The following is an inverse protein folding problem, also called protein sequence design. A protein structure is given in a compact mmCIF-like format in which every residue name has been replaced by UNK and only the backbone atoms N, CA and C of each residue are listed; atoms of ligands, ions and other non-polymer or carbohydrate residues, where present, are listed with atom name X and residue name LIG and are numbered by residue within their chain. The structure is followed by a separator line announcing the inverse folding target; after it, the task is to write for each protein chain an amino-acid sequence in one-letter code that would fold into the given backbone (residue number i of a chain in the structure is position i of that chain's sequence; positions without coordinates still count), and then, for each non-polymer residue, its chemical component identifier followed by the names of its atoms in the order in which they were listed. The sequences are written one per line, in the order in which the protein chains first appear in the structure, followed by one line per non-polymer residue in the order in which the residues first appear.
data_IF_355861974283
#
_entry.id   IF_355861974283
#
_cell.length_a   1.000
_cell.length_b   1.000
_cell.length_c   1.000
_cell.angle_alpha   90.00
_cell.angle_beta   90.00
_cell.angle_gamma   90.00
#
_symmetry.space_group_name_H-M   'P 1'
#
loop_
_entity.id
_entity.type
_entity.pdbx_description
1 polymer ?
#
# COMPACT_ATOMS: atom_id res chain seq x y z
N UNK A 1 -7.31 -14.73 -30.86
CA UNK A 1 -5.67 -14.41 -30.80
C UNK A 1 -5.64 -14.07 -29.32
N UNK A 2 -6.26 -14.04 -28.52
CA UNK A 2 -5.40 -13.85 -27.16
C UNK A 2 -6.33 -14.30 -26.28
N UNK A 3 -6.96 -15.86 -26.42
CA UNK A 3 -7.38 -16.83 -26.14
C UNK A 3 -6.64 -17.76 -25.15
N UNK A 4 -5.42 -17.79 -25.23
CA UNK A 4 -4.78 -18.84 -24.20
C UNK A 4 -4.29 -17.27 -22.68
N UNK A 5 -4.59 -16.49 -22.66
CA UNK A 5 -4.54 -15.63 -21.66
C UNK A 5 -5.96 -15.73 -20.73
N UNK A 6 -7.06 -16.49 -21.24
CA UNK A 6 -7.88 -16.95 -20.05
C UNK A 6 -7.61 -18.21 -19.37
N UNK A 7 -6.57 -19.11 -19.89
CA UNK A 7 -5.89 -19.54 -18.91
C UNK A 7 -5.34 -18.85 -17.50
N UNK A 8 -5.00 -17.77 -17.34
CA UNK A 8 -4.96 -16.88 -16.60
C UNK A 8 -5.53 -16.58 -15.56
N UNK A 9 -6.58 -16.07 -15.76
CA UNK A 9 -7.30 -15.44 -15.67
C UNK A 9 -7.62 -15.95 -13.93
N UNK A 10 -8.04 -17.38 -13.71
CA UNK A 10 -7.67 -17.55 -11.85
C UNK A 10 -6.87 -16.96 -11.35
N UNK A 11 -5.31 -16.63 -12.06
CA UNK A 11 -4.10 -15.88 -11.33
C UNK A 11 -4.41 -14.65 -11.31
N UNK A 12 -5.12 -13.92 -11.91
CA UNK A 12 -4.96 -12.31 -11.51
C UNK A 12 -5.18 -11.53 -10.64
N UNK A 13 -5.67 -12.29 -9.59
CA UNK A 13 -5.69 -11.58 -8.14
C UNK A 13 -4.33 -11.56 -7.85
N UNK A 14 -3.16 -12.37 -8.39
CA UNK A 14 -1.86 -12.49 -7.54
C UNK A 14 -1.08 -10.98 -8.14
N UNK A 15 -1.49 -10.39 -9.05
CA UNK A 15 -0.94 -8.97 -9.84
C UNK A 15 -0.91 -7.86 -8.86
N UNK A 16 -2.47 -7.67 -8.69
CA UNK A 16 -2.86 -7.29 -7.50
C UNK A 16 -2.09 -7.02 -6.11
N UNK A 17 -2.01 -8.54 -5.38
CA UNK A 17 -1.35 -8.62 -4.28
C UNK A 17 0.11 -8.51 -4.54
N UNK A 18 0.35 -8.97 -5.09
CA UNK A 18 2.52 -8.85 -5.58
C UNK A 18 2.47 -7.33 -5.80
N UNK A 19 2.05 -6.20 -6.57
CA UNK A 19 1.95 -5.05 -6.40
C UNK A 19 1.79 -4.26 -5.05
N UNK A 20 0.43 -5.01 -4.48
CA UNK A 20 0.63 -4.00 -2.95
C UNK A 20 1.78 -4.57 -2.17
N UNK A 21 1.77 -5.62 -1.81
CA UNK A 21 2.12 -6.04 -0.82
C UNK A 21 3.94 -6.43 -1.13
N UNK A 22 4.65 -6.10 -2.21
CA UNK A 22 5.67 -6.33 -2.56
C UNK A 22 6.36 -4.48 -2.21
N UNK A 23 5.10 -3.53 -2.54
CA UNK A 23 5.74 -2.04 -2.03
C UNK A 23 5.68 -1.82 -0.70
N UNK A 24 4.37 -2.84 -0.05
CA UNK A 24 4.43 -1.93 1.29
C UNK A 24 5.45 -2.52 2.13
N UNK A 25 6.35 -4.00 1.79
CA UNK A 25 6.87 -5.02 2.47
C UNK A 25 8.20 -4.03 2.59
N UNK A 26 8.72 -3.57 1.01
CA UNK A 26 9.74 -2.84 0.96
C UNK A 26 9.87 -2.02 1.42
N UNK A 27 8.98 -0.99 1.05
CA UNK A 27 9.26 0.52 1.57
C UNK A 27 9.21 0.44 2.82
N UNK A 28 8.14 -0.33 3.76
CA UNK A 28 7.99 -0.40 5.67
C UNK A 28 9.32 -1.39 5.92
N UNK A 29 10.10 -2.03 5.17
CA UNK A 29 11.23 -1.97 5.55
C UNK A 29 12.52 -1.66 5.56
N UNK A 30 12.63 -0.77 4.73
CA UNK A 30 13.11 0.97 4.23
C UNK A 30 12.84 1.83 5.13
N UNK A 31 11.65 2.22 5.47
CA UNK A 31 11.28 3.28 6.76
C UNK A 31 11.69 2.51 7.72
N UNK A 32 11.96 1.35 8.54
CA UNK A 32 11.52 0.36 9.66
C UNK A 32 13.41 0.96 9.80
N UNK A 33 14.20 0.47 9.17
CA UNK A 33 15.52 1.18 9.12
C UNK A 33 16.17 2.32 9.29
N UNK A 34 15.23 3.18 8.79
CA UNK A 34 15.46 4.59 8.96
C UNK A 34 14.60 5.43 9.70
N UNK A 35 13.89 4.45 10.78
CA UNK A 35 12.68 5.15 11.42
C UNK A 35 12.71 6.54 12.16
N UNK A 36 13.96 6.93 12.50
CA UNK A 36 13.73 8.01 12.90
C UNK A 36 13.62 9.37 11.69
N UNK A 37 14.29 8.82 10.83
CA UNK A 37 13.91 9.61 9.48
C UNK A 37 12.31 9.92 9.13
N UNK A 38 12.10 8.65 8.75
CA UNK A 38 10.67 8.47 8.18
C UNK A 38 9.58 8.97 9.44
N UNK A 39 9.89 9.09 10.11
CA UNK A 39 9.04 9.74 11.49
C UNK A 39 9.26 11.36 11.58
N UNK A 40 10.24 12.03 11.27
CA UNK A 40 10.93 12.97 11.16
C UNK A 40 10.46 13.73 9.67
N UNK A 41 9.92 13.45 8.74
CA UNK A 41 9.64 13.36 7.19
C UNK A 41 8.31 13.39 7.25
N UNK A 42 7.81 12.91 8.22
CA UNK A 42 6.11 12.85 8.37
C UNK A 42 5.71 14.18 9.27
N UNK A 43 7.29 14.53 10.06
CA UNK A 43 6.24 15.03 11.37
C UNK A 43 5.81 14.65 12.57
N UNK A 44 5.89 13.22 12.77
CA UNK A 44 4.90 12.96 13.90
C UNK A 44 5.95 11.81 15.14
N UNK A 45 5.39 11.86 16.24
CA UNK A 45 6.14 11.05 16.91
C UNK A 45 6.40 9.79 16.57
N UNK A 46 7.45 9.14 17.55
CA UNK A 46 8.56 7.91 16.83
C UNK A 46 8.09 7.04 16.62
N UNK A 47 6.92 7.25 18.23
CA UNK A 47 5.83 6.09 18.48
C UNK A 47 4.77 5.77 17.26
N UNK A 48 4.18 6.82 16.61
CA UNK A 48 3.61 6.97 15.49
C UNK A 48 4.27 6.34 14.23
N UNK A 49 5.12 6.57 13.96
CA UNK A 49 6.03 6.24 12.95
C UNK A 49 6.21 5.12 13.17
N UNK A 50 6.84 4.42 14.21
CA UNK A 50 6.91 2.85 14.31
C UNK A 50 5.56 2.11 14.43
N UNK A 51 4.14 2.53 14.11
CA UNK A 51 2.78 1.91 14.46
C UNK A 51 2.65 1.91 12.35
N UNK A 52 3.18 3.00 12.12
CA UNK A 52 2.89 3.27 10.58
C UNK A 52 3.69 1.87 9.69
N UNK A 53 5.07 2.39 10.11
CA UNK A 53 5.82 1.01 9.16
C UNK A 53 5.42 -0.16 10.21
N UNK A 54 5.45 -0.71 10.90
CA UNK A 54 4.58 -2.34 10.95
C UNK A 54 3.25 -1.99 10.62
N UNK A 55 2.56 -1.41 10.48
CA UNK A 55 1.14 -1.41 9.42
C UNK A 55 1.12 -1.78 8.21
N UNK A 56 2.58 -1.26 7.33
CA UNK A 56 3.15 -1.20 6.01
C UNK A 56 3.64 -2.84 6.05
N UNK A 57 4.80 -3.05 7.09
CA UNK A 57 5.31 -4.41 6.89
C UNK A 57 4.02 -5.23 7.15
N UNK A 58 3.51 -5.44 8.17
CA UNK A 58 2.29 -6.73 8.49
C UNK A 58 1.32 -6.64 7.50
N UNK A 59 0.78 -5.34 7.10
CA UNK A 59 -0.53 -5.09 6.09
C UNK A 59 -0.19 -5.93 4.80
N UNK A 60 1.33 -5.87 4.75
CA UNK A 60 1.64 -6.52 2.79
C UNK A 60 2.16 -7.74 2.95
N UNK A 61 2.36 -8.22 4.01
CA UNK A 61 2.83 -9.61 4.44
C UNK A 61 1.46 -10.16 4.27
N UNK A 62 0.41 -9.77 5.22
CA UNK A 62 -1.02 -10.74 5.46
C UNK A 62 -1.81 -10.09 3.72
N UNK A 63 -1.83 -9.26 3.07
CA UNK A 63 -2.52 -9.14 1.85
C UNK A 63 -1.18 -10.22 0.67
N UNK A 64 -0.01 -10.57 0.97
CA UNK A 64 0.53 -11.44 0.45
C UNK A 64 0.45 -13.19 0.72
N UNK A 65 0.35 -13.30 2.14
CA UNK A 65 0.09 -14.72 2.46
C UNK A 65 -1.13 -14.62 2.71
N UNK A 66 -2.61 -14.05 2.69
CA UNK A 66 -3.91 -14.03 2.77
C UNK A 66 -4.36 -14.71 1.56
N UNK A 67 -3.71 -14.44 0.45
CA UNK A 67 -3.86 -15.22 -0.93
C UNK A 67 -4.06 -17.41 -0.35
N UNK A 68 -3.01 -17.57 0.12
CA UNK A 68 -2.87 -18.86 0.90
C UNK A 68 -3.84 -19.15 1.79
N UNK A 69 -3.96 -17.64 3.17
CA UNK A 69 -4.53 -18.49 4.21
C UNK A 69 -5.75 -18.30 4.48
N UNK A 70 -6.20 -17.37 3.46
CA UNK A 70 -7.90 -16.76 3.38
C UNK A 70 -8.48 -15.59 3.49
N UNK A 71 -9.47 -15.02 3.19
CA UNK A 71 -10.25 -14.05 3.27
C UNK A 71 -9.84 -12.95 4.17
N UNK A 72 -10.23 -13.36 5.20
CA UNK A 72 -10.08 -12.62 6.58
C UNK A 72 -8.79 -12.11 6.55
N UNK A 73 -7.36 -12.64 6.03
CA UNK A 73 -6.12 -11.89 6.13
C UNK A 73 -5.87 -11.26 4.89
N UNK A 74 -6.30 -11.14 4.00
CA UNK A 74 -6.21 -10.48 2.88
C UNK A 74 -7.00 -9.15 3.13
N UNK A 75 -8.37 -9.15 3.77
CA UNK A 75 -8.91 -8.25 4.41
C UNK A 75 -7.94 -7.24 5.40
N UNK A 76 -7.92 -7.85 5.97
CA UNK A 76 -6.80 -7.54 7.31
C UNK A 76 -6.08 -6.40 7.01
N UNK A 77 -4.89 -7.20 6.21
CA UNK A 77 -3.83 -6.42 5.24
C UNK A 77 -4.17 -5.52 4.90
N UNK A 78 -5.35 -5.60 3.95
CA UNK A 78 -5.17 -3.94 3.50
C UNK A 78 -6.12 -3.11 4.34
N UNK A 79 -6.83 -3.35 4.96
CA UNK A 79 -7.65 -2.55 5.83
C UNK A 79 -6.22 -1.60 6.84
N UNK A 80 -4.90 -2.75 6.93
CA UNK A 80 -4.24 -2.08 8.06
C UNK A 80 -3.28 -1.03 6.89
N UNK A 81 -3.15 -1.20 5.66
CA UNK A 81 -2.76 -0.28 4.56
C UNK A 81 -3.88 1.54 4.57
N UNK A 82 -4.62 1.38 4.32
CA UNK A 82 -5.52 1.86 3.63
C UNK A 82 -5.06 3.65 4.73
N UNK A 83 -4.98 3.52 6.50
CA UNK A 83 -5.04 4.76 7.47
C UNK A 83 -3.34 4.78 6.21
N UNK A 84 -2.55 4.54 6.65
CA UNK A 84 -1.07 4.37 6.22
C UNK A 84 -1.20 5.15 5.11
N UNK A 85 -1.93 5.13 4.15
CA UNK A 85 -2.09 5.81 2.36
C UNK A 85 -2.22 6.77 2.72
N UNK A 86 -3.85 6.81 3.86
CA UNK A 86 -4.51 8.30 4.32
C UNK A 86 -3.95 9.42 4.66
N UNK A 87 -2.85 8.46 5.66
CA UNK A 87 -2.11 9.98 6.63
C UNK A 87 -0.93 10.27 5.56
N UNK A 88 -0.01 9.41 4.75
CA UNK A 88 0.72 9.82 4.17
C UNK A 88 0.01 11.18 2.80
N UNK A 89 -0.92 10.63 2.40
CA UNK A 89 -1.15 11.39 1.41
C UNK A 89 -2.12 12.54 1.99
N UNK A 90 -2.40 12.80 3.01
CA UNK A 90 -3.29 14.15 4.09
C UNK A 90 -1.43 14.63 4.57
N UNK A 91 -0.56 14.14 4.60
CA UNK A 91 0.68 14.47 5.88
C UNK A 91 1.39 15.78 4.71
N UNK A 92 1.65 14.72 3.56
CA UNK A 92 2.78 14.85 2.11
C UNK A 92 2.38 15.34 1.35
N UNK A 93 1.40 15.28 0.79
CA UNK A 93 0.85 15.66 -0.40
C UNK A 93 -0.54 17.07 -0.37
N UNK A 94 -0.58 17.18 0.99
CA UNK A 94 -2.06 18.24 1.10
C UNK A 94 -1.89 19.34 0.63
N UNK A 95 -0.65 20.58 1.03
CA UNK A 95 -0.31 21.75 0.58
C UNK A 95 -0.55 22.10 -1.10
N UNK A 96 -0.25 21.12 -2.10
CA UNK A 96 -0.46 21.18 -3.30
C UNK A 96 -0.64 20.39 -4.45
N UNK A 97 -2.10 19.56 -4.15
CA UNK A 97 -2.94 18.86 -4.57
C UNK A 97 -2.45 18.40 -6.23
N UNK A 98 -1.34 18.08 -6.65
CA UNK A 98 -1.09 17.70 -7.93
C UNK A 98 -0.64 15.99 -8.18
N UNK A 99 -1.42 15.61 -9.24
CA UNK A 99 -1.54 14.12 -9.86
C UNK A 99 -0.04 13.42 -10.13
N UNK A 100 0.69 14.66 -10.68
CA UNK A 100 2.15 14.54 -11.35
C UNK A 100 3.17 15.29 -10.69
N UNK A 101 4.54 15.14 -11.16
CA UNK A 101 5.82 16.79 -10.34
C UNK A 101 4.58 17.59 -10.59
N UNK A 102 5.07 18.56 -9.38
CA UNK A 102 5.04 20.19 -8.91
C UNK A 102 5.86 20.80 -8.93
N UNK A 103 5.58 22.23 -8.58
CA UNK A 103 6.90 23.02 -8.06
C UNK A 103 7.10 22.70 -6.57
N UNK A 104 6.30 22.20 -5.51
CA UNK A 104 6.50 22.13 -4.37
C UNK A 104 6.63 20.28 -4.08
N UNK A 105 6.39 19.31 -4.77
CA UNK A 105 6.46 17.72 -5.30
C UNK A 105 7.31 17.55 -6.62
N UNK A 106 8.85 17.97 -6.48
CA UNK A 106 9.52 17.01 -7.24
C UNK A 106 9.82 15.85 -7.88
N UNK A 107 8.83 15.55 -6.44
CA UNK A 107 9.92 13.93 -6.58
C UNK A 107 9.08 12.97 -6.75
N UNK A 108 7.11 13.60 -7.38
CA UNK A 108 5.95 12.66 -7.32
C UNK A 108 4.76 13.35 -6.83
N UNK A 109 3.70 12.70 -7.70
CA UNK A 109 2.34 13.42 -6.88
C UNK A 109 1.51 12.00 -6.26
N UNK A 110 0.24 12.74 -6.20
CA UNK A 110 -0.92 11.85 -5.33
C UNK A 110 -1.38 10.74 -5.87
N UNK A 111 -0.82 10.24 -7.33
CA UNK A 111 -1.10 9.37 -8.87
C UNK A 111 -1.15 7.76 -8.02
N UNK A 112 0.57 7.46 -7.59
CA UNK A 112 1.11 6.66 -7.24
C UNK A 112 0.36 5.96 -5.56
N UNK A 113 -0.11 6.81 -4.71
CA UNK A 113 -0.50 6.89 -3.69
C UNK A 113 -2.33 6.52 -3.40
N UNK A 114 -2.46 6.77 -4.48
CA UNK A 114 -4.41 6.77 -5.29
C UNK A 114 -4.33 5.31 -5.74
N UNK A 115 -3.80 4.96 -6.80
CA UNK A 115 -3.33 3.94 -7.43
C UNK A 115 -3.50 2.59 -5.85
N UNK A 116 -2.62 2.75 -4.90
CA UNK A 116 -2.13 1.67 -4.03
C UNK A 116 -3.36 1.88 -3.17
N UNK A 117 -4.16 3.11 -2.98
CA UNK A 117 -5.14 3.21 -2.29
C UNK A 117 -6.81 2.47 -2.35
N UNK A 118 -6.84 2.99 -4.27
CA UNK A 118 -7.89 2.17 -4.45
C UNK A 118 -7.90 0.88 -5.08
N UNK A 119 -6.62 -0.06 -5.15
CA UNK A 119 -6.14 -1.56 -4.90
C UNK A 119 -6.27 -1.51 -3.37
N UNK A 120 -5.82 -1.35 -2.17
CA UNK A 120 -5.95 -1.60 -1.35
C UNK A 120 -7.60 -2.05 -0.64
N UNK A 121 -8.65 -1.21 -1.16
CA UNK A 121 -9.98 -0.55 -1.22
C UNK A 121 -10.41 -2.30 -1.84
N UNK A 122 -10.08 -2.11 -3.10
CA UNK A 122 -10.51 -3.23 -3.88
C UNK A 122 -10.68 -4.67 -3.29
N UNK A 123 -8.87 -5.05 -2.55
CA UNK A 123 -8.83 -5.95 -1.90
C UNK A 123 -9.10 -5.91 -0.76
N UNK A 124 -9.80 -5.17 0.14
CA UNK A 124 -10.43 -5.20 1.26
C UNK A 124 -11.81 -5.39 1.16
N UNK A 125 -12.39 -4.94 -0.10
CA UNK A 125 -14.15 -4.98 -0.36
C UNK A 125 -14.26 -6.70 -1.23
N UNK A 126 -13.41 -6.55 -2.25
CA UNK A 126 -13.28 -8.02 -3.06
C UNK A 126 -12.94 -9.35 -2.01
N UNK A 127 -11.86 -9.20 -1.13
CA UNK A 127 -11.06 -9.90 -0.52
C UNK A 127 -10.76 -11.33 -1.28
N UNK A 128 -10.80 -12.55 -0.80
CA UNK A 128 -10.42 -13.92 -1.57
C UNK A 128 -11.82 -14.46 -2.66
N UNK A 129 -12.59 -13.45 -2.77
CA UNK A 129 -14.12 -14.24 -3.65
C UNK A 129 -13.28 -13.69 -4.97
N UNK A 130 -13.43 -14.74 -6.11
CA UNK A 130 -13.55 -15.14 -7.26
C UNK A 130 -14.69 -14.67 -8.07
#
# INVERSE_FOLDING_TARGET
MFDFLDDFKPYGHWLLRIALGSVFVIHGIGNFMNLTGFAAALNVPHMVGLILVLAEIVGGVLVLSGGFMGDKMTRLGALMLIPVLLIVMYMVHWSEVSFTLSKVHVVGGIEYLLVLFLVSLYMLLKGNKT
#
